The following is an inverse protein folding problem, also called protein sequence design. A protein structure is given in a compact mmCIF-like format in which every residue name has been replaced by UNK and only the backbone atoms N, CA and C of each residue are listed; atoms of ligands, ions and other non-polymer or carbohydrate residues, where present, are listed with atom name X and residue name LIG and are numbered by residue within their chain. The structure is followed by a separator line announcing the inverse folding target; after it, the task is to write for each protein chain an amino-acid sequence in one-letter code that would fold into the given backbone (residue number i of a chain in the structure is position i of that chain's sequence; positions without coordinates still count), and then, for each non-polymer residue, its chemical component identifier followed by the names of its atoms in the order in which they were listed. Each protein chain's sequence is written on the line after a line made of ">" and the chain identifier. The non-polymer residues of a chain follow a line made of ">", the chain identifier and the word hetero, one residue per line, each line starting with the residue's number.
data_IF_059705969421
#
_entry.id   IF_059705969421
#
_cell.length_a   1.000
_cell.length_b   1.000
_cell.length_c   1.000
_cell.angle_alpha   90.00
_cell.angle_beta   90.00
_cell.angle_gamma   90.00
#
_symmetry.space_group_name_H-M   'P 1'
#
loop_
_entity.id
_entity.type
_entity.pdbx_description
1 polymer ?
#
# COMPACT_ATOMS: atom_id res chain seq x y z
N UNK A 1 22.85 -12.65 24.11
CA UNK A 1 21.85 -11.62 23.81
C UNK A 1 22.15 -12.11 22.34
N UNK A 2 20.52 -13.06 21.68
CA UNK A 2 20.88 -13.11 20.79
C UNK A 2 20.50 -11.95 19.61
N UNK A 3 21.42 -11.75 18.99
CA UNK A 3 21.20 -10.39 17.77
C UNK A 3 19.60 -10.35 16.86
N UNK A 4 18.66 -9.60 17.24
CA UNK A 4 17.52 -9.72 16.08
C UNK A 4 18.43 -9.54 14.65
N UNK A 5 17.81 -10.44 14.19
CA UNK A 5 18.45 -10.29 12.73
C UNK A 5 17.71 -9.06 12.08
N UNK A 6 17.75 -7.88 11.77
CA UNK A 6 17.40 -7.26 10.51
C UNK A 6 16.60 -7.69 9.57
N UNK A 7 15.17 -7.39 9.17
CA UNK A 7 14.57 -7.76 8.32
C UNK A 7 15.47 -7.28 6.88
N UNK A 8 15.72 -8.48 5.68
CA UNK A 8 16.59 -8.03 4.50
C UNK A 8 15.84 -7.28 3.78
N UNK A 9 16.29 -6.35 3.60
CA UNK A 9 15.89 -5.18 2.64
C UNK A 9 16.94 -4.93 1.35
N UNK A 10 15.97 -4.75 -0.09
CA UNK A 10 16.85 -4.44 -0.88
C UNK A 10 17.43 -2.94 -0.59
N UNK A 11 18.40 -2.62 -1.56
CA UNK A 11 19.32 -0.96 -1.71
C UNK A 11 18.11 0.08 -1.51
N UNK A 12 16.95 -0.15 -2.46
CA UNK A 12 15.94 0.87 -2.67
C UNK A 12 14.54 0.37 -2.03
N UNK A 13 14.79 -0.66 -1.25
CA UNK A 13 13.41 -1.07 -0.25
C UNK A 13 13.23 -0.27 0.68
N UNK A 14 11.86 0.30 0.96
CA UNK A 14 11.86 1.57 1.96
C UNK A 14 10.69 0.69 2.69
N UNK A 15 10.58 0.52 4.31
CA UNK A 15 9.58 -0.26 4.69
C UNK A 15 8.36 1.16 4.94
N UNK A 16 7.19 0.85 4.78
CA UNK A 16 6.05 2.03 4.68
C UNK A 16 5.19 1.33 5.86
N UNK A 17 4.84 0.18 6.35
CA UNK A 17 4.43 0.00 7.58
C UNK A 17 4.83 -1.04 8.30
N UNK A 18 5.14 -1.36 9.50
CA UNK A 18 5.59 -2.18 10.37
C UNK A 18 4.87 -2.59 11.57
N UNK A 19 4.11 -3.97 12.01
CA UNK A 19 3.42 -4.26 13.03
C UNK A 19 4.03 -5.70 13.34
N UNK A 20 3.77 -6.06 15.01
CA UNK A 20 3.03 -7.46 15.45
C UNK A 20 2.06 -7.70 14.88
N UNK A 21 1.96 -8.97 13.99
CA UNK A 21 0.96 -10.11 14.27
C UNK A 21 0.60 -10.92 14.26
N UNK A 22 -0.51 -11.79 13.86
CA UNK A 22 -0.38 -13.19 13.37
C UNK A 22 -0.36 -13.33 12.21
N UNK A 23 -0.19 -14.76 11.50
CA UNK A 23 -0.20 -15.03 10.40
C UNK A 23 -0.78 -16.39 10.08
N UNK A 24 -1.90 -16.78 9.06
CA UNK A 24 -1.93 -18.27 9.32
C UNK A 24 -2.24 -18.51 7.52
N UNK A 25 -1.16 -19.19 6.74
CA UNK A 25 -1.40 -19.79 5.30
C UNK A 25 -2.60 -20.39 5.56
N UNK A 26 -2.34 -21.45 4.51
CA UNK A 26 -3.75 -22.18 4.14
C UNK A 26 -4.30 -22.96 5.19
N UNK A 27 -5.49 -23.25 4.99
CA UNK A 27 -6.08 -23.69 6.23
C UNK A 27 -5.94 -24.67 7.06
N UNK A 28 -4.86 -25.39 7.01
CA UNK A 28 -4.39 -26.25 7.74
C UNK A 28 -2.96 -25.81 8.49
N UNK A 29 -2.58 -25.13 8.53
CA UNK A 29 -1.26 -24.30 9.40
C UNK A 29 -2.01 -24.03 10.58
N UNK A 30 -1.63 -23.77 11.88
CA UNK A 30 -1.39 -22.88 12.66
C UNK A 30 -1.06 -21.70 12.94
N UNK A 31 -1.40 -20.72 13.72
CA UNK A 31 -1.49 -19.28 13.58
C UNK A 31 0.03 -19.32 14.42
N UNK A 32 0.94 -18.14 13.34
CA UNK A 32 2.59 -18.01 13.58
C UNK A 32 2.43 -16.26 13.75
N UNK A 33 3.42 -16.42 14.71
CA UNK A 33 3.04 -14.70 15.05
C UNK A 33 5.07 -14.10 14.85
N UNK A 34 4.40 -13.06 14.55
CA UNK A 34 6.03 -12.21 14.04
C UNK A 34 5.68 -10.97 13.59
N UNK A 35 6.54 -10.32 12.95
CA UNK A 35 6.40 -8.54 12.21
C UNK A 35 5.81 -8.93 11.08
N UNK A 36 4.90 -8.36 10.62
CA UNK A 36 4.18 -7.73 8.97
C UNK A 36 5.19 -6.65 8.81
N UNK A 37 5.91 -6.83 7.68
CA UNK A 37 6.31 -5.73 6.60
C UNK A 37 5.76 -4.98 5.58
N UNK A 38 5.19 -4.20 5.44
CA UNK A 38 5.16 -3.80 3.58
C UNK A 38 5.80 -2.50 3.76
N UNK A 39 6.34 -2.74 2.45
CA UNK A 39 7.43 -2.09 1.76
C UNK A 39 6.56 -1.36 0.58
N UNK A 40 7.68 -0.57 0.22
CA UNK A 40 7.31 0.07 -1.62
C UNK A 40 7.53 -1.21 -2.19
N UNK A 41 7.73 -1.92 -2.21
CA UNK A 41 8.20 -3.15 -3.44
C UNK A 41 7.63 -4.39 -2.85
N UNK A 42 6.92 -5.03 -1.41
CA UNK A 42 6.32 -5.99 -1.46
C UNK A 42 5.73 -6.23 0.29
N UNK A 43 4.92 -7.33 0.25
CA UNK A 43 4.65 -7.33 2.13
C UNK A 43 5.16 -8.90 2.39
N UNK A 44 5.59 -8.96 3.47
CA UNK A 44 6.31 -9.99 3.91
C UNK A 44 6.00 -10.21 5.15
N UNK A 45 6.43 -11.53 5.87
CA UNK A 45 6.22 -11.69 7.45
C UNK A 45 7.67 -12.38 7.80
N UNK A 46 8.31 -11.91 8.66
CA UNK A 46 9.36 -11.86 9.78
C UNK A 46 9.69 -12.20 10.67
N UNK A 47 10.30 -13.36 11.41
CA UNK A 47 10.61 -13.98 12.43
C UNK A 47 12.13 -14.04 12.75
N UNK A 48 12.31 -13.99 13.58
CA UNK A 48 14.02 -14.43 14.08
C UNK A 48 14.87 -15.28 13.50
N UNK A 49 14.04 -16.30 12.88
CA UNK A 49 14.44 -17.09 12.41
C UNK A 49 14.52 -17.20 10.41
N UNK A 50 14.04 -16.07 10.49
CA UNK A 50 13.74 -15.50 9.07
C UNK A 50 12.47 -15.09 8.42
N UNK A 51 12.71 -14.56 6.70
CA UNK A 51 11.30 -14.98 6.33
C UNK A 51 10.17 -15.95 6.19
N UNK A 52 8.91 -16.00 6.51
CA UNK A 52 8.40 -16.70 6.63
C UNK A 52 6.66 -17.16 5.78
N UNK A 53 6.95 -15.56 5.18
CA UNK A 53 5.89 -15.45 4.01
C UNK A 53 6.35 -14.38 3.20
N UNK A 54 6.26 -13.94 2.13
CA UNK A 54 6.88 -12.64 1.33
C UNK A 54 5.76 -13.00 -0.42
N UNK A 55 5.14 -11.76 -1.22
CA UNK A 55 4.50 -11.64 -2.16
C UNK A 55 4.81 -10.47 -2.38
N UNK A 56 5.09 -10.20 -3.44
CA UNK A 56 5.63 -8.87 -4.51
C UNK A 56 4.04 -8.37 -4.33
N UNK A 57 4.44 -6.88 -4.24
CA UNK A 57 2.73 -6.22 -4.69
C UNK A 57 2.29 -6.29 -5.25
N UNK A 58 2.85 -6.26 -6.60
CA UNK A 58 2.41 -6.80 -8.24
C UNK A 58 1.60 -7.89 -8.19
N UNK A 59 1.70 -8.98 -6.82
CA UNK A 59 1.05 -10.75 -7.02
C UNK A 59 -0.21 -10.72 -5.95
N UNK A 60 -0.54 -9.16 -5.61
CA UNK A 60 -1.58 -9.27 -4.76
C UNK A 60 -2.85 -9.14 -5.92
N UNK A 61 -3.85 -9.76 -5.54
CA UNK A 61 -5.10 -9.66 -6.61
C UNK A 61 -6.17 -9.35 -5.53
N UNK A 62 -6.30 -9.33 -4.29
CA UNK A 62 -7.48 -9.16 -3.53
C UNK A 62 -7.28 -8.53 -2.55
N UNK A 63 -7.60 -8.00 -1.40
CA UNK A 63 -7.74 -7.58 0.04
C UNK A 63 -9.06 -7.06 0.55
N UNK A 64 -9.20 -8.18 1.66
CA UNK A 64 -10.80 -8.50 2.19
C UNK A 64 -10.29 -8.10 3.71
N UNK A 65 -11.71 -8.01 4.28
CA UNK A 65 -11.55 -8.51 5.65
C UNK A 65 -12.36 -9.58 5.63
N UNK A 66 -12.23 -10.78 6.28
CA UNK A 66 -12.61 -11.90 6.46
C UNK A 66 -12.65 -12.34 8.28
N UNK A 67 -13.64 -12.79 8.79
CA UNK A 67 -13.43 -13.24 10.03
C UNK A 67 -12.52 -14.60 10.23
N UNK A 68 -11.97 -15.03 11.65
CA UNK A 68 -11.27 -16.58 11.30
C UNK A 68 -11.36 -16.51 12.76
N UNK A 69 -11.54 -17.57 13.22
CA UNK A 69 -10.80 -18.06 14.41
C UNK A 69 -9.39 -17.79 14.93
N UNK A 70 -8.97 -16.68 15.65
CA UNK A 70 -7.77 -16.71 15.93
C UNK A 70 -7.62 -17.23 17.89
N UNK A 71 -6.75 -18.41 18.39
CA UNK A 71 -6.70 -19.00 19.04
C UNK A 71 -8.43 -19.68 19.62
N UNK A 72 -8.74 -19.16 20.07
CA UNK A 72 -10.57 -19.46 20.87
C UNK A 72 -11.81 -18.82 20.35
N UNK A 73 -11.57 -17.76 19.80
CA UNK A 73 -12.19 -16.36 19.66
C UNK A 73 -12.26 -16.18 18.00
N UNK A 74 -13.41 -15.76 17.37
CA UNK A 74 -13.53 -15.24 15.83
C UNK A 74 -12.91 -13.73 16.23
N UNK A 75 -12.11 -13.13 15.13
CA UNK A 75 -11.67 -12.33 14.98
C UNK A 75 -11.39 -11.93 13.62
N UNK A 76 -11.68 -10.61 13.09
CA UNK A 76 -11.49 -10.16 11.78
C UNK A 76 -9.75 -10.25 11.42
N UNK A 77 -9.81 -10.46 10.57
CA UNK A 77 -8.29 -10.59 9.79
C UNK A 77 -8.58 -10.21 8.34
N UNK A 78 -7.61 -9.49 7.76
CA UNK A 78 -6.93 -8.85 6.54
C UNK A 78 -6.71 -10.13 6.10
N UNK A 79 -7.43 -10.74 4.85
CA UNK A 79 -7.12 -11.69 3.86
C UNK A 79 -6.68 -10.98 2.51
N UNK A 80 -5.35 -11.69 2.07
CA UNK A 80 -4.83 -11.35 1.26
C UNK A 80 -4.77 -12.59 0.32
N UNK A 81 -5.39 -12.19 -1.27
CA UNK A 81 -5.67 -13.34 -2.45
C UNK A 81 -4.04 -12.73 -3.18
N UNK A 82 -3.54 -13.50 -3.66
CA UNK A 82 -2.14 -13.11 -4.49
C UNK A 82 -1.79 -14.56 -5.24
N UNK A 83 -1.02 -14.27 -6.07
CA UNK A 83 -0.32 -15.19 -7.06
C UNK A 83 0.63 -15.59 -6.82
N UNK A 84 1.13 -16.84 -6.72
CA UNK A 84 1.98 -17.88 -6.05
C UNK A 84 3.33 -17.41 -6.95
N UNK A 85 4.55 -16.83 -7.05
CA UNK A 85 5.67 -16.60 -7.75
C UNK A 85 6.02 -18.07 -8.74
N UNK A 86 6.22 -18.92 -8.09
CA UNK A 86 6.53 -20.30 -8.56
C UNK A 86 5.66 -21.15 -9.41
N UNK A 87 4.06 -21.54 -9.01
CA UNK A 87 3.03 -21.73 -9.23
C UNK A 87 1.91 -21.12 -10.53
N UNK A 88 1.85 -19.81 -10.74
CA UNK A 88 1.10 -19.16 -10.60
C UNK A 88 0.01 -18.81 -9.62
N UNK A 89 -0.58 -19.89 -9.21
CA UNK A 89 -1.86 -20.68 -8.92
C UNK A 89 -2.33 -19.33 -7.75
N UNK A 90 -3.97 -18.98 -7.43
CA UNK A 90 -4.10 -18.05 -6.42
C UNK A 90 -4.01 -18.99 -5.26
N UNK A 91 -3.66 -17.91 -4.27
CA UNK A 91 -3.51 -18.63 -2.41
C UNK A 91 -3.64 -17.55 -1.99
N UNK A 92 -4.16 -17.55 -0.63
CA UNK A 92 -5.00 -16.82 0.54
C UNK A 92 -3.78 -17.00 1.70
N UNK A 93 -4.03 -15.78 2.44
CA UNK A 93 -3.19 -15.39 3.78
C UNK A 93 -3.59 -14.83 4.45
N UNK A 94 -4.29 -15.40 5.88
CA UNK A 94 -4.88 -14.44 6.84
C UNK A 94 -4.22 -13.91 7.69
N UNK A 95 -4.18 -12.61 8.25
CA UNK A 95 -3.33 -12.10 9.12
C UNK A 95 -4.50 -10.95 10.11
N UNK A 96 -4.17 -11.40 11.40
CA UNK A 96 -4.00 -9.99 12.28
C UNK A 96 -3.17 -9.70 13.19
N UNK A 97 -3.68 -7.92 13.30
CA UNK A 97 -2.89 -6.95 14.06
C UNK A 97 -3.89 -5.91 14.77
N UNK A 98 -3.37 -5.43 15.01
CA UNK A 98 -4.09 -4.26 16.15
C UNK A 98 -4.86 -3.11 14.90
N UNK A 99 -4.09 -2.85 13.90
CA UNK A 99 -4.31 -1.87 13.41
C UNK A 99 -5.08 -2.14 11.90
N UNK A 100 -6.02 -2.81 11.94
CA UNK A 100 -6.62 -3.23 10.68
C UNK A 100 -6.96 -2.83 9.34
N UNK A 101 -7.58 -1.75 9.58
CA UNK A 101 -8.27 -0.67 8.40
C UNK A 101 -7.13 -0.29 7.95
N UNK A 102 -6.44 0.54 8.67
CA UNK A 102 -5.25 0.99 8.49
C UNK A 102 -4.18 0.81 7.55
N UNK A 103 -3.88 -1.28 7.43
CA UNK A 103 -3.20 -1.87 6.75
C UNK A 103 -3.79 -2.52 5.57
N UNK A 104 -5.41 -2.30 5.58
CA UNK A 104 -5.86 -3.08 4.48
C UNK A 104 -6.03 -1.58 3.83
N UNK A 105 -6.29 -0.30 3.99
CA UNK A 105 -6.28 0.63 3.13
C UNK A 105 -4.95 0.55 2.76
N UNK A 106 -3.90 0.48 3.17
CA UNK A 106 -2.71 0.42 2.74
C UNK A 106 -2.30 -0.31 1.33
N UNK A 107 -2.42 -1.35 1.60
CA UNK A 107 -2.31 -2.67 0.81
C UNK A 107 -3.18 -2.17 -0.15
N UNK A 108 -4.15 -2.07 -0.02
CA UNK A 108 -5.33 -1.79 -1.22
C UNK A 108 -5.02 -0.87 -1.93
N UNK A 109 -4.15 0.44 -1.40
CA UNK A 109 -3.96 1.61 -2.20
C UNK A 109 -2.25 0.95 -2.75
N UNK A 110 -1.72 0.53 -2.65
CA UNK A 110 -0.32 0.18 -3.18
C UNK A 110 -0.01 -0.68 -4.20
N UNK A 111 -1.30 -1.78 -4.01
CA UNK A 111 -0.74 -2.81 -4.71
C UNK A 111 -2.08 -3.24 -5.87
N UNK A 112 -3.50 -2.71 -5.63
CA UNK A 112 -4.82 -2.88 -5.90
C UNK A 112 -5.41 -1.58 -6.74
N UNK A 113 -4.96 -0.01 -6.40
CA UNK A 113 -5.12 0.76 -6.89
C UNK A 113 -4.49 1.55 -7.98
N UNK A 114 -4.14 0.64 -9.15
CA UNK A 114 -3.64 1.14 -10.14
C UNK A 114 -4.84 1.50 -11.14
N UNK A 115 -3.87 3.74 -10.83
CA UNK A 115 -5.07 4.53 -11.68
C UNK A 115 -4.27 4.07 -12.89
N UNK A 116 -4.86 3.23 -13.98
CA UNK A 116 -4.77 3.61 -15.70
C UNK A 116 -4.84 5.18 -16.34
N UNK A 117 -4.75 5.27 -17.38
CA UNK A 117 -4.91 6.31 -17.80
C UNK A 117 -6.56 6.85 -18.12
N UNK A 118 -7.36 5.61 -18.23
CA UNK A 118 -8.61 6.06 -18.50
C UNK A 118 -9.08 6.45 -17.03
N UNK A 119 -8.75 6.31 -16.44
CA UNK A 119 -9.54 6.99 -14.74
C UNK A 119 -8.82 8.00 -14.44
N UNK A 120 -7.33 8.58 -14.92
CA UNK A 120 -6.39 9.98 -15.21
C UNK A 120 -7.43 10.75 -15.92
N UNK A 121 -7.97 10.16 -17.62
CA UNK A 121 -8.75 10.84 -18.29
C UNK A 121 -10.19 11.53 -17.64
N UNK A 122 -10.76 10.62 -17.26
CA UNK A 122 -12.47 10.66 -16.60
C UNK A 122 -12.14 11.69 -15.63
N UNK A 123 -11.22 11.85 -14.69
CA UNK A 123 -10.78 12.99 -13.60
C UNK A 123 -9.98 14.09 -14.60
N UNK A 124 -9.57 14.54 -15.06
CA UNK A 124 -9.38 15.46 -16.13
C UNK A 124 -10.02 16.05 -16.77
N UNK A 125 -11.11 15.25 -17.33
CA UNK A 125 -12.06 15.98 -18.20
C UNK A 125 -13.20 17.07 -17.35
N UNK A 126 -13.16 16.90 -15.96
CA UNK A 126 -13.92 17.37 -14.74
C UNK A 126 -13.11 18.47 -14.32
N UNK A 127 -11.62 18.62 -14.44
CA UNK A 127 -11.20 19.34 -13.74
C UNK A 127 -10.61 21.14 -14.99
N UNK A 128 -10.45 22.11 -14.54
CA UNK A 128 -9.88 23.07 -14.81
C UNK A 128 -8.46 22.83 -15.22
N UNK A 129 -7.82 23.45 -16.82
CA UNK A 129 -6.80 23.73 -17.84
C UNK A 129 -5.52 22.94 -16.58
N UNK A 130 -5.42 24.58 -15.16
CA UNK A 130 -4.44 23.93 -14.99
C UNK A 130 -4.27 23.06 -13.68
N UNK A 131 -5.65 22.12 -13.44
CA UNK A 131 -5.54 21.40 -12.43
C UNK A 131 -5.73 19.98 -13.05
N UNK A 132 -6.15 19.98 -14.40
CA UNK A 132 -5.51 18.57 -15.52
C UNK A 132 -4.27 18.76 -15.53
N UNK A 133 -3.46 19.64 -15.86
CA UNK A 133 -2.19 19.67 -16.08
C UNK A 133 -1.27 19.20 -14.88
N UNK A 134 -1.41 19.65 -13.71
CA UNK A 134 -1.24 19.03 -11.87
C UNK A 134 -1.02 18.07 -12.48
N UNK A 135 -2.56 16.90 -12.49
CA UNK A 135 -3.18 15.63 -12.21
C UNK A 135 -2.17 15.11 -13.24
N UNK A 136 -1.94 15.18 -14.60
CA UNK A 136 -1.34 14.84 -15.62
C UNK A 136 0.29 14.48 -15.13
N UNK A 137 1.44 15.78 -14.74
CA UNK A 137 2.54 15.43 -14.25
C UNK A 137 2.26 14.57 -13.37
N UNK A 138 1.83 14.72 -12.42
CA UNK A 138 1.63 13.85 -11.01
C UNK A 138 1.70 11.98 -11.69
N UNK A 139 0.70 12.42 -12.18
CA UNK A 139 0.05 10.57 -12.61
C UNK A 139 1.62 9.96 -13.67
N UNK A 140 2.36 10.98 -14.60
CA UNK A 140 3.31 10.80 -15.25
C UNK A 140 4.94 10.59 -14.56
N UNK A 141 4.71 11.27 -13.64
CA UNK A 141 6.10 11.76 -12.84
C UNK A 141 5.90 10.63 -11.32
N UNK A 142 4.85 10.37 -10.95
CA UNK A 142 4.60 9.93 -9.42
C UNK A 142 4.97 10.89 -8.41
N UNK A 143 5.41 11.60 -8.41
CA UNK A 143 5.90 13.21 -7.42
C UNK A 143 6.04 14.12 -8.31
N UNK A 144 6.26 15.42 -7.34
CA UNK A 144 6.16 16.39 -7.63
C UNK A 144 6.68 17.59 -6.37
N UNK A 145 7.92 18.38 -6.48
CA UNK A 145 8.20 19.69 -5.38
C UNK A 145 7.01 20.57 -5.65
N UNK A 146 6.81 21.70 -4.92
CA UNK A 146 6.16 22.62 -5.57
C UNK A 146 6.49 23.24 -6.64
N UNK A 147 8.04 23.79 -7.18
CA UNK A 147 8.10 24.36 -7.40
C UNK A 147 8.05 23.72 -8.74
N UNK A 148 8.05 22.44 -9.31
CA UNK A 148 7.71 22.01 -10.36
C UNK A 148 6.31 21.74 -10.68
N UNK A 149 5.17 22.13 -9.51
CA UNK A 149 3.92 22.08 -9.84
C UNK A 149 3.98 23.84 -10.72
N UNK A 150 4.71 24.53 -10.09
CA UNK A 150 4.63 26.01 -10.25
C UNK A 150 5.07 26.75 -11.54
N UNK A 151 5.75 25.60 -12.24
CA UNK A 151 6.59 25.77 -13.12
C UNK A 151 5.72 25.00 -14.52
N UNK A 152 4.91 24.01 -14.36
CA UNK A 152 3.53 23.21 -15.27
C UNK A 152 2.23 24.26 -15.55
N UNK A 153 2.13 25.07 -14.50
CA UNK A 153 1.07 25.77 -14.69
C UNK A 153 1.10 27.59 -14.92
N UNK A 154 2.59 27.88 -14.81
CA UNK A 154 3.22 28.97 -14.93
C UNK A 154 2.89 29.93 -14.70
N UNK A 155 2.76 29.67 -12.77
CA UNK A 155 1.99 30.02 -12.30
C UNK A 155 3.04 31.46 -11.79
N UNK A 156 2.60 32.45 -11.56
CA UNK A 156 3.63 34.03 -10.72
C UNK A 156 4.13 33.78 -9.77
N UNK A 157 3.87 33.28 -8.70
CA UNK A 157 4.59 32.38 -7.56
C UNK A 157 4.49 31.24 -6.98
N UNK A 158 4.60 30.90 -5.99
CA UNK A 158 4.66 29.47 -5.28
C UNK A 158 3.23 29.26 -4.52
N UNK A 159 2.79 30.96 -3.79
CA UNK A 159 2.01 30.86 -2.14
C UNK A 159 0.37 30.56 -3.56
N UNK A 160 0.74 31.19 -4.88
CA UNK A 160 -0.90 31.10 -5.50
C UNK A 160 -1.20 29.78 -5.65
N UNK A 161 -0.45 28.70 -5.86
CA UNK A 161 -0.57 27.57 -5.55
C UNK A 161 -0.76 26.96 -4.30
N UNK A 162 -0.34 27.26 -3.45
CA UNK A 162 -0.50 26.80 -2.22
C UNK A 162 -2.06 27.06 -1.52
N UNK A 163 -2.45 28.49 -1.88
CA UNK A 163 -3.61 28.95 -1.70
C UNK A 163 -4.87 28.62 -2.77
N UNK A 164 -4.50 28.39 -3.84
CA UNK A 164 -5.13 27.16 -4.76
C UNK A 164 -5.84 25.89 -3.92
N UNK A 165 -5.21 25.15 -4.14
CA UNK A 165 -4.73 23.75 -3.64
C UNK A 165 -5.68 23.75 -1.89
N UNK A 166 -5.30 24.89 -1.05
CA UNK A 166 -6.18 25.02 0.00
C UNK A 166 -7.74 25.48 -0.08
N UNK A 167 -8.32 26.10 -1.20
CA UNK A 167 -10.05 26.62 -1.01
C UNK A 167 -10.05 25.55 -2.24
N UNK A 168 -9.40 24.26 -2.87
CA UNK A 168 -10.34 23.55 -3.42
C UNK A 168 -10.44 22.02 -2.19
N UNK A 169 -9.56 21.95 -1.42
CA UNK A 169 -9.47 21.02 -0.30
C UNK A 169 -10.86 21.34 0.34
N UNK A 170 -10.75 22.63 1.10
CA UNK A 170 -11.53 22.58 1.66
C UNK A 170 -12.55 24.16 1.45
N UNK A 171 -13.72 23.92 0.66
CA UNK A 171 -14.59 24.80 -0.11
C UNK A 171 -15.33 25.43 1.42
N UNK A 172 -15.49 26.30 1.85
CA UNK A 172 -16.20 26.92 2.60
C UNK A 172 -17.82 27.30 2.15
#
# INVERSE_FOLDING_TARGET
>A
MRKVKEPPLTQDEEIILREQGGYVGNLRSGWKLGHLYLTNKRLFLFQPAGIIFETPLSNITNVTIEERNFVFRRKNTICISYKQMETGRTSKVWIIMANLETWRKKIYGMALLKIDEETVDRVAAELNGESREILWYLWQKGHATIDELAAVVAAPTHMDILLKIRKIINPT
#
